data_IF_400504183952
#
_entry.id   IF_400504183952
#
_cell.length_a   1.000
_cell.length_b   1.000
_cell.length_c   1.000
_cell.angle_alpha   90.00
_cell.angle_beta   90.00
_cell.angle_gamma   90.00
#
_symmetry.space_group_name_H-M   'P 1'
#
loop_
_entity.id
_entity.type
_entity.pdbx_description
1 polymer ?
#
# COMPACT_ATOMS: atom_id res chain seq x y z
N UNK A 1 -18.70 -3.54 -1.61
CA UNK A 1 -18.08 -2.79 -0.33
C UNK A 1 -16.90 -2.58 -0.92
N UNK A 2 -16.09 -1.68 -1.32
CA UNK A 2 -14.98 -1.06 -1.85
C UNK A 2 -13.83 -1.74 -0.87
N UNK A 3 -12.25 -2.06 -1.44
CA UNK A 3 -11.04 -2.64 -0.34
C UNK A 3 -11.09 -1.04 0.64
N UNK A 4 -10.59 -1.32 1.41
CA UNK A 4 -9.98 -0.48 2.23
C UNK A 4 -9.07 -0.22 2.57
N UNK A 5 -8.24 1.22 2.16
CA UNK A 5 -6.98 1.85 2.04
C UNK A 5 -6.17 1.30 3.01
N UNK A 6 -6.49 1.10 4.39
CA UNK A 6 -5.87 0.22 5.61
C UNK A 6 -5.07 -0.99 5.57
N UNK A 7 -6.11 -1.89 4.44
CA UNK A 7 -5.72 -2.87 4.30
C UNK A 7 -4.75 -3.52 3.05
N UNK A 8 -4.88 -2.34 2.17
CA UNK A 8 -3.46 -2.21 1.52
C UNK A 8 -1.81 -1.87 1.75
N UNK A 9 -2.36 -0.32 3.11
CA UNK A 9 -1.35 0.19 3.60
C UNK A 9 -0.77 -1.24 4.36
N UNK A 10 -1.45 -1.68 5.33
CA UNK A 10 -0.89 -2.86 5.89
C UNK A 10 0.02 -4.31 5.14
N UNK A 11 -0.62 -4.55 4.58
CA UNK A 11 0.16 -5.36 3.27
C UNK A 11 1.22 -4.93 2.48
N UNK A 12 1.41 -3.07 2.08
CA UNK A 12 2.66 -2.98 1.79
C UNK A 12 3.60 -2.42 3.16
N UNK A 13 3.15 -2.47 4.00
CA UNK A 13 3.81 -2.59 5.51
C UNK A 13 4.83 -3.85 5.54
N UNK A 14 3.91 -4.88 5.42
CA UNK A 14 4.13 -6.11 5.70
C UNK A 14 5.29 -6.36 4.58
N UNK A 15 5.10 -6.31 3.26
CA UNK A 15 6.38 -6.14 2.17
C UNK A 15 7.26 -5.42 2.50
N UNK A 16 7.54 -4.27 3.04
CA UNK A 16 8.75 -3.54 3.14
C UNK A 16 9.25 -4.05 4.55
N UNK A 17 8.61 -4.85 5.46
CA UNK A 17 9.32 -5.33 6.64
C UNK A 17 9.93 -6.88 6.41
N UNK A 18 9.59 -7.31 5.23
CA UNK A 18 10.45 -9.03 5.05
C UNK A 18 11.58 -8.38 4.11
N UNK A 19 11.92 -7.10 3.98
CA UNK A 19 13.32 -6.69 3.22
C UNK A 19 14.28 -6.62 4.86
N UNK A 20 15.26 -6.83 4.21
CA UNK A 20 16.52 -6.26 5.35
C UNK A 20 16.50 -4.19 4.75
N UNK A 21 16.14 -3.79 6.13
CA UNK A 21 15.92 -2.67 6.05
C UNK A 21 17.28 -1.81 5.56
N UNK A 22 17.64 -1.95 4.72
CA UNK A 22 19.14 -1.26 3.63
C UNK A 22 18.75 -0.38 3.07
N UNK A 23 18.83 1.47 3.41
CA UNK A 23 18.49 2.30 2.26
C UNK A 23 19.52 1.76 1.08
N UNK A 24 20.34 1.04 1.64
CA UNK A 24 21.60 1.12 -0.31
C UNK A 24 20.61 0.21 -1.07
N UNK A 25 19.48 -0.74 -0.58
CA UNK A 25 18.83 -1.75 -1.09
C UNK A 25 17.83 -0.87 -1.94
N UNK A 26 17.51 -0.97 -3.51
CA UNK A 26 16.77 -0.45 -4.09
C UNK A 26 15.19 -0.62 -4.19
N UNK A 27 15.20 -2.03 -3.52
CA UNK A 27 14.03 -2.73 -3.24
C UNK A 27 13.06 -1.84 -2.23
N UNK A 28 13.87 -2.09 -1.04
CA UNK A 28 14.02 -1.65 0.01
C UNK A 28 13.36 0.08 0.50
N UNK A 29 13.98 0.74 -0.17
CA UNK A 29 14.32 1.87 -0.08
C UNK A 29 13.16 2.77 -1.17
N UNK A 30 12.49 1.95 -2.37
CA UNK A 30 11.21 2.18 -3.15
C UNK A 30 9.98 1.62 -1.80
N UNK A 31 10.09 0.80 -1.65
CA UNK A 31 9.02 0.44 -0.79
C UNK A 31 8.88 1.51 0.69
N UNK A 32 9.72 1.51 0.91
CA UNK A 32 9.91 2.51 2.49
C UNK A 32 9.13 3.96 1.88
N UNK A 33 9.99 4.47 0.98
CA UNK A 33 9.54 5.68 0.42
C UNK A 33 7.89 5.72 -0.10
N UNK A 34 7.07 4.85 -0.64
CA UNK A 34 6.01 4.33 -1.38
C UNK A 34 5.14 4.50 0.21
N UNK A 35 5.60 3.53 1.40
CA UNK A 35 4.95 3.53 2.02
C UNK A 35 4.61 4.93 2.80
N UNK A 36 5.78 5.49 3.19
CA UNK A 36 5.63 6.78 3.95
C UNK A 36 4.81 7.91 2.86
N UNK A 37 5.18 8.00 1.51
CA UNK A 37 4.39 8.75 0.61
C UNK A 37 2.61 8.60 1.14
N UNK A 38 2.45 6.99 0.40
CA UNK A 38 1.08 7.13 0.58
C UNK A 38 0.79 6.86 2.28
N UNK A 39 0.90 6.59 3.41
CA UNK A 39 0.29 6.81 4.83
C UNK A 39 0.22 8.62 4.76
N UNK A 40 1.09 9.17 4.49
CA UNK A 40 0.77 10.85 4.44
C UNK A 40 -0.69 11.36 3.47
N UNK A 41 -1.47 10.24 2.27
CA UNK A 41 -1.98 10.80 1.60
C UNK A 41 -3.66 9.90 1.84
N UNK A 42 -3.47 9.17 2.32
CA UNK A 42 -4.34 8.16 2.88
C UNK A 42 -5.84 8.04 2.15
N UNK A 43 -6.02 9.67 2.47
CA UNK A 43 -7.70 10.10 1.48
C UNK A 43 -7.70 9.85 0.15
N UNK A 44 -6.47 10.18 -0.59
CA UNK A 44 -6.36 10.29 -1.90
C UNK A 44 -6.03 8.81 -3.07
N UNK A 45 -5.66 8.00 -1.84
CA UNK A 45 -5.51 6.79 -2.63
C UNK A 45 -6.76 5.84 -2.08
N UNK A 46 -7.19 6.27 -1.09
CA UNK A 46 -9.06 5.78 -1.15
C UNK A 46 -10.05 6.49 -1.84
N UNK A 47 -9.73 7.38 -2.25
CA UNK A 47 -10.29 7.98 -3.78
C UNK A 47 -10.31 7.16 -4.71
N UNK A 48 -8.72 6.90 -4.88
CA UNK A 48 -7.71 5.89 -6.20
C UNK A 48 -8.74 4.59 -6.12
N UNK A 49 -8.54 3.97 -5.18
CA UNK A 49 -9.48 2.81 -4.85
C UNK A 49 -10.50 2.78 -5.09
N UNK A 50 -11.55 3.73 -4.74
CA UNK A 50 -13.11 3.29 -5.02
C UNK A 50 -13.34 4.16 -6.27
N UNK A 51 -12.47 4.52 -7.14
CA UNK A 51 -12.75 4.77 -8.64
C UNK A 51 -12.32 3.72 -9.46
N UNK A 52 -10.99 2.91 -9.05
CA UNK A 52 -10.41 1.89 -10.26
C UNK A 52 -10.77 0.76 -10.02
N UNK A 53 -11.01 0.01 -8.16
CA UNK A 53 -11.36 -1.16 -8.14
C UNK A 53 -13.15 -1.47 -7.73
N UNK A 54 -13.43 -2.70 -8.86
CA UNK A 54 -14.49 -3.10 -9.37
C UNK A 54 -14.89 -3.99 -8.36
N UNK A 55 -16.25 -4.17 -7.95
CA UNK A 55 -17.07 -4.94 -7.40
C UNK A 55 -16.87 -6.55 -7.64
N UNK A 56 -15.77 -7.39 -6.35
CA UNK A 56 -15.30 -9.01 -7.40
C UNK A 56 -14.11 -8.78 -7.92
N UNK A 57 -13.31 -7.73 -7.79
CA UNK A 57 -12.02 -7.58 -8.22
C UNK A 57 -10.97 -7.25 -7.16
N UNK A 58 -11.42 -7.37 -5.96
CA UNK A 58 -10.67 -7.52 -4.37
C UNK A 58 -10.43 -8.80 -3.78
N UNK A 59 -9.22 -9.22 -3.44
CA UNK A 59 -9.11 -10.46 -2.20
C UNK A 59 -10.37 -10.58 -1.48
N UNK A 60 -10.75 -11.54 -1.38
CA UNK A 60 -11.66 -12.41 -0.69
C UNK A 60 -10.98 -12.37 0.77
N UNK A 61 -11.64 -11.44 2.05
CA UNK A 61 -11.19 -10.75 3.36
C UNK A 61 -10.78 -12.57 3.85
#
# INVERSE_FOLDING_TARGET
MSIKVEKVLAELNRLRNDLDKDPTDLEWFTLHHAFCFISYRMGDFQKYLDEVVKEGEQPSA
#
